data_IF_443007068419
#
_entry.id   IF_443007068419
#
_cell.length_a   1.000
_cell.length_b   1.000
_cell.length_c   1.000
_cell.angle_alpha   90.00
_cell.angle_beta   90.00
_cell.angle_gamma   90.00
#
_symmetry.space_group_name_H-M   'P 1'
#
loop_
_entity.id
_entity.type
_entity.pdbx_description
1 polymer ?
#
# COMPACT_ATOMS: atom_id res chain seq x y z
N UNK A 1 -21.96 -4.31 -4.67
CA UNK A 1 -20.85 -2.73 -4.36
C UNK A 1 -20.81 -3.14 -2.78
N UNK A 2 -21.68 -2.71 -2.30
CA UNK A 2 -22.18 -2.18 -0.76
C UNK A 2 -21.22 -3.88 0.04
N UNK A 3 -21.63 -4.92 -0.44
CA UNK A 3 -20.62 -6.12 0.45
C UNK A 3 -19.22 -6.00 0.22
N UNK A 4 -18.58 -5.45 -0.66
CA UNK A 4 -17.25 -5.41 -0.66
C UNK A 4 -16.93 -4.05 0.05
N UNK A 5 -17.81 -2.89 -0.13
CA UNK A 5 -17.37 -2.05 1.10
C UNK A 5 -17.02 -2.09 1.92
N UNK A 6 -18.23 -2.76 2.63
CA UNK A 6 -18.54 -3.65 4.02
C UNK A 6 -17.12 -4.17 4.27
N UNK A 7 -16.81 -4.72 3.82
CA UNK A 7 -15.66 -6.09 3.61
C UNK A 7 -14.20 -5.53 3.81
N UNK A 8 -14.10 -4.22 2.92
CA UNK A 8 -12.55 -3.93 3.01
C UNK A 8 -12.80 -2.47 4.33
N UNK A 9 -13.87 -1.99 4.43
CA UNK A 9 -13.75 -1.37 5.89
C UNK A 9 -13.45 -2.01 6.84
N UNK A 10 -14.35 -3.06 6.80
CA UNK A 10 -14.41 -3.55 8.07
C UNK A 10 -12.84 -4.50 8.55
N UNK A 11 -11.74 -4.85 7.41
CA UNK A 11 -10.77 -5.36 6.94
C UNK A 11 -9.67 -4.08 7.49
N UNK A 12 -10.11 -2.94 7.15
CA UNK A 12 -9.71 -1.43 7.99
C UNK A 12 -9.78 -1.32 9.21
N UNK A 13 -10.69 -1.61 9.25
CA UNK A 13 -11.33 -0.98 10.81
C UNK A 13 -10.56 -1.73 12.12
N UNK A 14 -9.81 -2.49 12.36
CA UNK A 14 -9.21 -3.51 13.26
C UNK A 14 -8.64 -2.75 14.55
N UNK A 15 -8.32 -1.35 14.40
CA UNK A 15 -8.16 -1.33 15.92
C UNK A 15 -8.96 0.12 16.15
N UNK A 16 -9.51 0.44 16.96
CA UNK A 16 -10.41 2.07 17.54
C UNK A 16 -8.81 2.69 17.67
N UNK A 17 -8.78 3.72 16.73
CA UNK A 17 -8.00 4.65 17.06
C UNK A 17 -6.61 4.81 16.36
N UNK A 18 -6.33 3.59 15.71
CA UNK A 18 -4.63 3.77 15.03
C UNK A 18 -4.95 4.36 13.88
N UNK A 19 -3.65 5.04 14.08
CA UNK A 19 -3.87 6.21 12.70
C UNK A 19 -3.03 5.30 11.16
N UNK A 20 -3.84 6.08 10.16
CA UNK A 20 -3.79 5.56 9.05
C UNK A 20 -1.97 5.58 8.31
N UNK A 21 -0.67 5.03 8.62
CA UNK A 21 0.20 4.75 8.36
C UNK A 21 1.33 5.38 9.18
N UNK A 22 1.17 4.40 10.27
CA UNK A 22 1.48 4.70 11.92
C UNK A 22 3.75 4.11 11.22
N UNK A 23 4.18 5.37 11.79
CA UNK A 23 5.81 4.75 11.99
C UNK A 23 6.43 5.08 13.09
N UNK A 24 7.41 3.82 12.91
CA UNK A 24 7.76 3.56 14.41
C UNK A 24 9.26 3.85 14.02
N UNK A 25 10.15 4.23 15.74
CA UNK A 25 11.20 4.34 15.13
C UNK A 25 12.07 2.84 15.81
N UNK A 26 12.69 2.55 15.09
CA UNK A 26 12.45 0.90 15.53
C UNK A 26 13.72 0.45 16.84
N UNK A 27 14.77 1.75 17.38
CA UNK A 27 15.47 1.12 18.70
C UNK A 27 14.75 1.53 19.32
N UNK A 28 13.58 1.79 19.97
CA UNK A 28 12.32 1.38 20.81
C UNK A 28 11.14 0.25 20.49
N UNK A 29 11.16 -0.13 19.55
CA UNK A 29 10.00 -1.43 19.02
C UNK A 29 10.73 -1.74 17.41
N UNK A 30 10.40 -2.96 17.69
CA UNK A 30 10.01 -3.33 16.18
C UNK A 30 8.87 -3.15 15.41
N UNK A 31 8.93 -2.56 14.28
CA UNK A 31 7.87 -2.49 13.70
C UNK A 31 6.58 -3.63 13.33
N UNK A 32 5.24 -3.58 13.31
CA UNK A 32 4.87 -4.88 12.94
C UNK A 32 4.61 -5.07 11.27
N UNK A 33 4.32 -5.82 10.93
CA UNK A 33 3.32 -5.92 9.67
C UNK A 33 2.61 -5.85 9.69
N UNK A 34 1.51 -5.62 8.46
CA UNK A 34 -0.13 -6.11 8.50
C UNK A 34 -0.57 -6.82 9.06
N UNK A 35 -1.70 -6.98 9.11
CA UNK A 35 -2.22 -8.41 9.74
C UNK A 35 -2.34 -8.92 8.77
N UNK A 36 -2.58 -10.37 8.27
CA UNK A 36 -2.39 -11.19 7.16
C UNK A 36 -4.01 -10.76 6.47
N UNK A 37 -5.08 -11.34 7.78
CA UNK A 37 -6.20 -11.65 7.60
C UNK A 37 -7.04 -9.66 6.79
N UNK A 38 -6.24 -8.71 7.64
CA UNK A 38 -6.74 -7.45 7.53
C UNK A 38 -5.91 -7.08 6.26
N UNK A 39 -4.51 -7.16 5.31
CA UNK A 39 -4.43 -7.03 4.53
C UNK A 39 -4.84 -7.66 2.98
N UNK A 40 -5.15 -8.93 3.10
CA UNK A 40 -5.99 -9.87 2.52
C UNK A 40 -7.25 -9.05 1.78
N UNK A 41 -7.98 -8.66 3.35
CA UNK A 41 -9.61 -8.57 3.37
C UNK A 41 -9.58 -6.90 2.42
N UNK A 42 -8.45 -5.92 2.84
CA UNK A 42 -9.00 -4.90 1.92
C UNK A 42 -8.13 -5.12 0.78
N UNK A 43 -7.28 -6.03 0.27
CA UNK A 43 -7.65 -6.01 -1.35
C UNK A 43 -8.16 -6.84 -2.07
N UNK A 44 -8.71 -7.50 -1.28
CA UNK A 44 -10.08 -8.31 -2.21
C UNK A 44 -11.10 -7.69 -1.97
N UNK A 45 -11.55 -6.71 -0.92
CA UNK A 45 -12.50 -5.54 -1.04
C UNK A 45 -12.50 -4.40 -2.30
N UNK A 46 -11.25 -4.12 -2.39
CA UNK A 46 -10.98 -3.23 -3.40
C UNK A 46 -11.28 -4.00 -4.72
N UNK A 47 -10.79 -5.26 -4.96
CA UNK A 47 -11.37 -6.18 -6.43
C UNK A 47 -12.39 -6.09 -6.43
N UNK A 48 -13.30 -6.32 -5.06
CA UNK A 48 -15.07 -7.06 -5.31
C UNK A 48 -15.42 -5.70 -5.68
N UNK A 49 -15.22 -4.21 -5.38
CA UNK A 49 -15.67 -3.01 -5.52
C UNK A 49 -15.31 -2.64 -7.16
N UNK A 50 -14.10 -2.77 -7.94
CA UNK A 50 -13.86 -2.42 -9.08
C UNK A 50 -14.38 -3.98 -9.91
N UNK A 51 -14.53 -4.89 -9.89
CA UNK A 51 -15.05 -5.69 -10.38
C UNK A 51 -16.49 -5.63 -10.72
N UNK A 52 -17.85 -4.73 -9.64
CA UNK A 52 -18.79 -4.70 -9.06
C UNK A 52 -19.02 -3.15 -10.12
N UNK A 53 -18.05 -2.19 -9.83
CA UNK A 53 -17.91 -1.47 -11.42
C UNK A 53 -18.45 -1.91 -12.50
N UNK A 54 -17.04 -2.54 -12.84
CA UNK A 54 -16.93 -2.83 -14.16
C UNK A 54 -18.27 -3.79 -14.61
N UNK A 55 -19.13 -4.73 -13.86
CA UNK A 55 -20.20 -5.39 -14.14
C UNK A 55 -21.27 -4.40 -14.71
N UNK A 56 -21.01 -3.74 -13.47
CA UNK A 56 -22.56 -2.43 -13.58
C UNK A 56 -22.48 -0.88 -14.93
N UNK A 57 -21.14 -1.59 -15.73
CA UNK A 57 -21.42 -0.98 -17.16
C UNK A 57 -20.98 -0.01 -16.90
N UNK A 58 -20.39 0.87 -15.90
CA UNK A 58 -20.14 2.25 -15.71
C UNK A 58 -18.92 2.65 -15.77
N UNK A 59 -17.92 1.93 -15.77
CA UNK A 59 -16.45 1.84 -16.50
C UNK A 59 -16.23 1.04 -17.30
N UNK A 60 -15.26 0.72 -18.45
CA UNK A 60 -14.44 -0.36 -18.88
C UNK A 60 -13.50 -1.07 -18.09
N UNK A 61 -13.40 -2.45 -18.03
CA UNK A 61 -12.30 -2.82 -17.77
C UNK A 61 -11.06 -1.95 -17.21
N UNK A 62 -10.22 -2.36 -15.86
CA UNK A 62 -9.55 -1.53 -15.49
C UNK A 62 -8.10 -1.77 -16.43
N UNK A 63 -7.74 -0.73 -17.29
CA UNK A 63 -6.67 -1.24 -17.95
C UNK A 63 -5.10 -0.45 -17.66
N UNK A 64 -4.24 -1.10 -18.16
CA UNK A 64 -3.13 -0.71 -17.44
C UNK A 64 -2.69 0.45 -18.00
N UNK A 65 -2.61 1.67 -17.34
CA UNK A 65 -1.82 2.98 -17.92
C UNK A 65 -0.44 2.34 -17.72
N UNK A 66 0.52 2.76 -18.79
CA UNK A 66 1.71 2.62 -19.29
C UNK A 66 2.39 2.75 -17.51
N UNK A 67 3.48 2.17 -16.55
CA UNK A 67 4.10 2.56 -14.90
C UNK A 67 4.68 3.79 -15.74
N UNK A 68 4.96 4.41 -15.22
CA UNK A 68 6.02 5.85 -15.55
C UNK A 68 7.45 5.19 -14.74
N UNK A 69 8.08 4.83 -15.69
CA UNK A 69 9.69 4.72 -15.08
C UNK A 69 9.77 2.77 -14.50
N UNK A 70 10.61 2.37 -14.92
CA UNK A 70 11.04 1.30 -14.30
C UNK A 70 11.83 1.51 -13.09
N UNK A 71 11.42 1.29 -12.03
CA UNK A 71 11.13 1.71 -10.53
C UNK A 71 12.37 1.33 -9.99
N UNK A 72 13.00 0.63 -10.64
CA UNK A 72 14.63 -0.01 -9.59
C UNK A 72 15.15 0.52 -8.76
N UNK A 73 15.02 2.35 -9.16
CA UNK A 73 15.63 3.92 -8.39
C UNK A 73 15.12 3.45 -7.16
N UNK A 74 13.65 2.38 -7.17
CA UNK A 74 12.87 3.53 -5.83
C UNK A 74 13.02 1.73 -4.50
N UNK A 75 13.58 0.93 -5.25
CA UNK A 75 13.06 -0.59 -4.50
C UNK A 75 13.88 -0.45 -2.75
N UNK A 76 14.71 0.99 -2.51
CA UNK A 76 15.21 0.91 -1.14
C UNK A 76 13.70 1.73 -0.70
N UNK A 77 12.75 1.59 -0.99
CA UNK A 77 11.68 1.80 -0.22
C UNK A 77 11.41 0.73 0.48
N UNK A 78 11.70 -0.73 0.27
CA UNK A 78 11.27 -2.05 0.99
C UNK A 78 11.62 -2.20 2.34
N UNK A 79 13.08 -1.08 2.77
CA UNK A 79 13.63 -0.86 3.72
C UNK A 79 12.72 -0.42 5.05
N UNK A 80 11.68 0.34 4.49
CA UNK A 80 10.74 1.03 5.34
C UNK A 80 9.75 -0.46 5.93
N UNK A 81 9.74 -1.61 4.79
CA UNK A 81 8.69 -2.56 5.98
C UNK A 81 9.50 -3.60 6.55
N UNK A 82 10.73 -2.94 7.12
CA UNK A 82 11.56 -4.56 8.26
C UNK A 82 10.73 -4.34 9.22
N UNK A 83 11.06 -5.52 9.91
CA UNK A 83 10.15 -5.66 11.48
C UNK A 83 11.16 -5.70 12.62
N UNK A 84 12.75 -5.78 12.28
CA UNK A 84 13.90 -5.80 12.91
C UNK A 84 13.96 -4.18 13.57
N UNK A 85 13.86 -4.48 15.39
CA UNK A 85 14.50 -3.81 16.33
C UNK A 85 15.64 -3.37 15.92
N UNK A 86 16.62 -2.23 16.06
CA UNK A 86 17.95 -1.56 15.49
C UNK A 86 18.41 -1.82 17.13
N UNK A 87 18.92 -2.64 17.56
CA UNK A 87 20.49 -2.52 18.10
C UNK A 87 21.43 -2.41 17.62
N UNK A 88 21.28 -2.18 16.33
CA UNK A 88 22.71 -1.99 15.39
C UNK A 88 21.98 -0.82 14.14
N UNK A 89 22.94 -0.22 13.04
CA UNK A 89 22.16 0.35 11.97
C UNK A 89 21.51 -0.48 11.11
N UNK A 90 21.35 -1.60 11.04
CA UNK A 90 20.26 -2.21 10.33
C UNK A 90 18.97 -2.50 10.06
N UNK A 91 18.34 -1.80 11.55
CA UNK A 91 17.07 -1.95 11.32
C UNK A 91 15.96 -0.71 10.54
N UNK A 92 15.14 -1.01 9.99
CA UNK A 92 14.24 0.21 9.51
C UNK A 92 14.96 1.19 8.18
N UNK A 93 14.45 1.80 7.56
CA UNK A 93 14.90 2.52 6.53
C UNK A 93 15.38 4.22 7.23
N UNK A 94 16.09 4.80 6.16
CA UNK A 94 16.71 6.42 6.74
C UNK A 94 15.74 7.02 5.94
N UNK A 95 16.22 8.49 6.07
CA UNK A 95 15.04 9.39 5.66
C UNK A 95 15.68 9.17 3.86
N UNK A 96 16.43 8.52 3.25
CA UNK A 96 16.61 8.36 2.17
C UNK A 96 16.02 7.31 1.30
N UNK A 97 15.46 6.44 2.42
CA UNK A 97 14.63 5.07 2.18
C UNK A 97 12.90 5.99 1.70
N UNK A 98 12.62 6.68 2.51
CA UNK A 98 11.54 7.39 2.94
C UNK A 98 11.24 8.30 1.20
N UNK A 99 12.35 9.07 1.52
CA UNK A 99 12.19 9.66 -0.25
C UNK A 99 12.14 8.89 -1.31
N UNK A 100 12.84 7.63 -1.47
CA UNK A 100 12.49 6.58 -2.41
C UNK A 100 10.71 6.41 -2.52
N UNK A 101 10.56 5.92 -0.91
CA UNK A 101 8.96 5.72 -1.29
C UNK A 101 8.17 6.81 -1.70
N UNK A 102 8.40 8.07 -1.03
CA UNK A 102 7.47 8.95 -1.65
C UNK A 102 7.69 9.52 -3.23
N UNK A 103 9.07 9.46 -4.40
CA UNK A 103 9.24 9.17 -5.32
C UNK A 103 8.20 8.06 -6.16
N UNK A 104 8.57 7.00 -5.62
CA UNK A 104 7.32 5.68 -6.14
C UNK A 104 5.93 5.92 -5.73
N UNK A 105 5.28 6.67 -5.20
CA UNK A 105 4.18 7.21 -4.81
C UNK A 105 3.92 8.45 -5.68
N UNK A 106 4.47 9.07 -6.00
CA UNK A 106 4.56 10.64 -6.74
C UNK A 106 4.74 10.53 -7.90
N UNK A 107 5.46 9.18 -8.43
CA UNK A 107 5.45 8.72 -9.72
C UNK A 107 3.84 8.16 -10.14
N UNK A 108 3.36 7.65 -9.50
CA UNK A 108 1.98 6.95 -10.12
C UNK A 108 1.04 7.43 -9.74
N UNK A 109 -0.12 6.70 -10.93
CA UNK A 109 -1.65 7.74 -10.53
C UNK A 109 -2.32 6.77 -9.53
N UNK A 110 -2.81 6.88 -9.03
CA UNK A 110 -4.46 6.33 -8.39
C UNK A 110 -4.75 5.23 -8.88
N UNK A 111 -5.04 5.00 -10.38
CA UNK A 111 -5.78 4.54 -10.98
C UNK A 111 -4.72 2.96 -10.94
N UNK A 112 -3.30 3.75 -11.40
CA UNK A 112 -2.10 2.54 -11.61
C UNK A 112 -1.76 1.45 -10.06
N UNK A 113 -1.88 2.38 -8.85
CA UNK A 113 -1.71 1.98 -7.48
C UNK A 113 -3.16 0.67 -7.29
N UNK A 114 -4.07 1.05 -7.47
CA UNK A 114 -5.45 0.48 -7.60
C UNK A 114 -5.34 -0.79 -8.70
N UNK A 115 -5.33 -0.53 -10.12
CA UNK A 115 -4.46 -1.83 -10.69
C UNK A 115 -4.00 -3.02 -10.31
N UNK A 116 -2.82 -1.91 -9.56
CA UNK A 116 -1.86 -3.32 -8.89
C UNK A 116 -1.72 -4.13 -7.72
N UNK A 117 -2.77 -3.39 -6.97
CA UNK A 117 -4.08 -3.83 -5.74
C UNK A 117 -4.98 -4.33 -6.72
N UNK A 118 -5.65 -4.69 -7.60
CA UNK A 118 -6.99 -5.91 -7.88
C UNK A 118 -6.15 -6.48 -8.66
N UNK A 119 -4.48 -6.41 -9.49
CA UNK A 119 -4.13 -8.06 -10.15
C UNK A 119 -3.19 -8.55 -9.00
N UNK A 120 -3.26 -7.87 -7.62
CA UNK A 120 -2.44 -9.05 -6.49
C UNK A 120 -3.33 -9.97 -5.95
N UNK A 121 -4.43 -8.81 -5.59
CA UNK A 121 -5.74 -9.46 -5.22
C UNK A 121 -6.47 -10.73 -5.89
N UNK A 122 -5.75 -12.18 -5.80
CA UNK A 122 -6.27 -13.57 -6.56
C UNK A 122 -6.16 -14.43 -5.76
N UNK A 123 -5.11 -14.61 -4.76
CA UNK A 123 -4.93 -15.43 -3.93
C UNK A 123 -4.76 -14.82 -2.56
N UNK A 124 -5.10 -15.78 -1.55
CA UNK A 124 -4.64 -15.19 -0.17
C UNK A 124 -2.83 -15.41 -0.14
N UNK A 125 -2.98 -14.22 0.45
CA UNK A 125 -1.09 -14.27 0.43
C UNK A 125 -0.56 -14.43 1.85
N UNK A 126 0.34 -15.03 2.36
CA UNK A 126 0.84 -14.86 3.69
C UNK A 126 2.39 -14.54 4.03
N UNK A 127 2.53 -13.91 5.39
CA UNK A 127 4.03 -13.51 5.67
C UNK A 127 4.78 -14.57 4.86
N UNK A 128 6.00 -13.65 4.29
CA UNK A 128 7.54 -14.11 3.32
C UNK A 128 8.56 -14.11 4.57
N UNK A 129 9.30 -15.39 4.08
CA UNK A 129 10.46 -15.51 5.52
C UNK A 129 11.32 -13.89 5.16
N UNK A 130 11.76 -13.10 3.90
CA UNK A 130 11.94 -11.92 4.80
C UNK A 130 11.03 -10.84 3.31
N UNK A 131 10.55 -10.04 3.88
CA UNK A 131 10.29 -8.71 2.97
C UNK A 131 10.86 -8.40 1.36
N UNK A 132 12.18 -8.23 1.48
CA UNK A 132 12.96 -8.14 0.02
C UNK A 132 12.32 -9.09 -0.95
N UNK A 133 11.84 -10.41 -0.41
CA UNK A 133 11.58 -11.68 -1.10
C UNK A 133 10.07 -11.81 -1.76
N UNK A 134 9.19 -10.55 -1.37
CA UNK A 134 7.98 -10.45 -1.30
C UNK A 134 7.73 -10.11 -2.94
N UNK A 135 7.28 -10.97 -3.99
CA UNK A 135 6.98 -11.19 -5.42
C UNK A 135 5.60 -9.80 -5.70
N UNK A 136 4.70 -9.42 -4.56
CA UNK A 136 3.80 -8.56 -4.99
C UNK A 136 3.38 -7.77 -3.36
N UNK A 137 2.40 -7.01 -4.01
CA UNK A 137 2.48 -5.83 -2.84
C UNK A 137 1.67 -6.31 -1.57
N UNK A 138 0.67 -7.23 -1.80
CA UNK A 138 -0.06 -7.76 -0.58
C UNK A 138 0.82 -8.70 0.83
N UNK A 139 1.84 -9.22 0.30
CA UNK A 139 3.07 -9.91 0.11
C UNK A 139 4.13 -9.26 1.40
N UNK A 140 4.59 -8.25 0.59
CA UNK A 140 4.91 -6.70 0.94
C UNK A 140 4.42 -6.03 2.06
N UNK A 141 3.04 -6.29 1.97
CA UNK A 141 2.18 -5.46 3.06
C UNK A 141 2.27 -6.30 4.63
N UNK A 142 2.04 -7.59 4.48
CA UNK A 142 2.03 -8.39 5.34
C UNK A 142 3.36 -8.72 6.36
N UNK A 143 4.45 -8.56 5.46
CA UNK A 143 6.15 -8.66 5.85
C UNK A 143 6.14 -10.27 6.52
N UNK A 144 7.49 -9.87 6.58
CA UNK A 144 8.28 -11.22 6.76
C UNK A 144 7.73 -12.26 8.31
N UNK A 145 8.11 -13.28 8.18
CA UNK A 145 7.83 -13.90 9.27
C UNK A 145 9.11 -13.72 10.36
N UNK A 146 9.93 -13.26 10.10
CA UNK A 146 11.15 -13.53 10.53
C UNK A 146 11.11 -11.96 11.73
N UNK A 147 11.04 -11.71 12.59
CA UNK A 147 11.42 -10.87 13.16
C UNK A 147 12.79 -9.72 13.48
N UNK A 148 14.06 -10.82 12.99
CA UNK A 148 15.53 -10.01 12.73
C UNK A 148 16.03 -9.98 11.48
N UNK A 149 15.38 -9.72 10.80
CA UNK A 149 16.06 -9.74 9.50
C UNK A 149 15.91 -7.96 9.26
N UNK A 150 16.98 -7.76 8.83
CA UNK A 150 17.65 -6.64 8.19
C UNK A 150 16.67 -5.81 7.40
N UNK A 151 17.27 -4.24 7.30
CA UNK A 151 16.31 -3.94 6.48
C UNK A 151 17.17 -3.83 5.18
N UNK A 152 16.35 -3.84 4.49
CA UNK A 152 16.52 -4.54 2.74
C UNK A 152 15.51 -3.92 1.76
N UNK A 153 16.46 -3.30 0.40
CA UNK A 153 15.68 -3.32 -0.50
C UNK A 153 14.96 -4.63 -1.39
N UNK A 154 13.97 -3.77 -1.73
CA UNK A 154 13.08 -5.03 -2.45
C UNK A 154 14.00 -5.69 -3.87
N UNK A 155 13.55 -7.06 -4.04
CA UNK A 155 14.91 -7.69 -4.56
C UNK A 155 13.93 -8.59 -6.07
N UNK A 156 12.71 -8.93 -6.00
CA UNK A 156 11.91 -9.46 -6.83
C UNK A 156 11.41 -8.25 -7.76
N UNK A 157 11.55 -8.13 -9.33
CA UNK A 157 11.23 -7.82 -10.74
C UNK A 157 9.61 -7.26 -10.15
N UNK A 158 8.75 -8.20 -9.84
CA UNK A 158 7.31 -7.67 -9.43
C UNK A 158 7.51 -6.87 -7.98
N UNK A 159 8.13 -6.10 -7.61
CA UNK A 159 8.33 -5.10 -6.01
C UNK A 159 9.17 -4.22 -6.80
N UNK A 160 9.88 -3.98 -7.65
CA UNK A 160 11.06 -2.99 -8.09
C UNK A 160 10.01 -1.76 -8.56
N UNK A 161 8.89 -1.94 -8.96
CA UNK A 161 8.29 -1.38 -9.66
C UNK A 161 7.29 -0.35 -8.81
N UNK A 162 7.34 0.97 -9.09
CA UNK A 162 6.95 2.38 -8.72
C UNK A 162 5.12 1.98 -8.15
N UNK A 163 4.27 1.52 -9.00
CA UNK A 163 2.93 1.10 -9.03
C UNK A 163 2.87 0.06 -7.57
N UNK A 164 3.80 -1.04 -7.94
CA UNK A 164 4.26 -2.30 -6.80
C UNK A 164 4.21 -1.61 -5.72
N UNK A 165 5.75 -0.99 -5.31
CA UNK A 165 5.77 -0.35 -4.27
C UNK A 165 4.76 1.05 -3.69
N UNK A 166 3.94 1.27 -4.30
CA UNK A 166 2.84 2.05 -3.82
C UNK A 166 1.73 1.41 -3.22
N UNK A 167 1.58 0.24 -4.38
CA UNK A 167 0.22 -0.53 -3.28
C UNK A 167 0.66 -0.89 -1.84
N UNK A 168 1.74 -1.44 -1.85
CA UNK A 168 2.40 -2.08 -0.84
C UNK A 168 2.18 -1.17 0.00
N UNK A 169 2.59 0.10 -0.03
CA UNK A 169 2.18 1.55 1.46
C UNK A 169 0.78 1.35 1.36
N UNK A 170 0.06 1.37 0.53
CA UNK A 170 -1.40 1.64 0.69
C UNK A 170 -1.91 0.39 1.70
N UNK A 171 -1.68 -0.67 1.36
CA UNK A 171 -2.01 -2.20 1.64
C UNK A 171 -1.52 -1.69 3.20
N UNK A 172 -0.08 -1.92 3.02
CA UNK A 172 0.47 -1.30 5.08
C UNK A 172 -0.25 -0.54 5.67
N UNK A 173 -0.17 0.38 4.64
CA UNK A 173 -0.79 2.14 6.20
C UNK A 173 -1.75 1.63 6.08
N UNK A 174 -3.14 0.99 5.26
CA UNK A 174 -4.72 0.78 5.70
C UNK A 174 -4.75 -0.38 7.01
N UNK A 175 -3.98 -1.18 6.74
CA UNK A 175 -4.01 -2.80 7.24
C UNK A 175 -4.08 -2.79 8.52
N UNK A 176 -4.88 -3.52 9.75
CA UNK A 176 -4.26 -3.87 11.18
C UNK A 176 -2.94 -3.68 11.36
N UNK A 177 -2.84 -3.17 12.35
CA UNK A 177 -1.07 -3.58 12.74
C UNK A 177 0.01 -2.88 11.99
N UNK A 178 -0.04 -2.36 10.83
CA UNK A 178 0.70 -1.70 10.13
C UNK A 178 1.17 -0.83 9.93
N UNK A 179 2.41 -1.11 10.38
CA UNK A 179 3.76 -0.05 10.80
C UNK A 179 5.23 0.09 9.89
N UNK A 180 5.16 1.18 9.60
CA UNK A 180 6.42 1.49 9.11
C UNK A 180 7.92 1.62 9.66
N UNK A 181 9.13 1.12 9.63
CA UNK A 181 10.04 0.98 10.48
C UNK A 181 10.95 2.28 9.98
N UNK A 182 11.32 3.09 10.89
CA UNK A 182 12.11 4.25 10.50
C UNK A 182 13.58 4.17 11.21
N UNK A 183 14.54 4.32 11.25
CA UNK A 183 15.74 4.08 11.81
C UNK A 183 15.33 5.73 12.87
N UNK A 184 16.49 6.08 14.06
CA UNK A 184 16.25 6.70 15.18
C UNK A 184 16.87 8.30 14.44
N UNK A 185 17.79 8.17 13.28
CA UNK A 185 18.11 9.33 13.28
C UNK A 185 17.78 10.20 11.92
N UNK A 186 16.29 9.22 11.42
CA UNK A 186 15.27 9.93 10.71
C UNK A 186 14.23 10.67 10.90
N UNK A 187 14.60 11.49 12.11
CA UNK A 187 13.20 12.11 12.85
C UNK A 187 12.38 13.18 11.91
N UNK A 188 12.93 13.91 10.64
CA UNK A 188 12.64 14.73 9.75
C UNK A 188 11.61 13.72 8.71
N UNK A 189 11.91 12.65 8.70
CA UNK A 189 11.50 11.94 7.77
C UNK A 189 10.31 11.05 8.15
N UNK A 190 9.68 11.00 9.87
CA UNK A 190 8.66 10.60 9.74
C UNK A 190 7.51 10.90 9.06
N UNK A 191 7.41 12.70 9.33
CA UNK A 191 6.30 13.95 8.87
C UNK A 191 6.20 13.42 7.23
N UNK A 192 7.22 12.92 6.58
CA UNK A 192 7.47 13.17 4.98
C UNK A 192 6.67 11.61 5.10
N UNK A 193 7.11 10.69 5.76
CA UNK A 193 6.61 9.19 5.33
C UNK A 193 5.28 9.02 6.08
N UNK A 194 4.65 9.84 6.21
CA UNK A 194 3.65 9.61 7.43
C UNK A 194 2.32 10.51 5.78
N UNK A 195 3.06 11.49 5.35
CA UNK A 195 2.07 12.55 4.45
C UNK A 195 2.45 11.73 2.90
N UNK A 196 3.19 10.96 2.78
CA UNK A 196 3.42 9.87 1.96
C UNK A 196 2.55 8.86 1.64
N UNK A 197 2.25 7.98 2.89
CA UNK A 197 1.10 7.13 3.13
C UNK A 197 -0.03 7.42 2.58
N UNK A 198 -0.49 8.70 3.23
CA UNK A 198 -1.42 9.53 3.24
C UNK A 198 -2.34 9.72 1.64
N UNK A 199 -0.53 10.55 1.18
CA UNK A 199 -0.89 10.74 -0.41
C UNK A 199 -1.49 9.57 -1.24
N UNK A 200 -0.67 8.40 -0.99
CA UNK A 200 -1.31 7.10 -1.85
C UNK A 200 -2.41 6.31 -1.35
N UNK A 201 -2.91 6.72 0.02
CA UNK A 201 -4.32 6.08 -0.14
C UNK A 201 -4.72 7.16 -0.18
N UNK A 202 -5.08 8.30 -0.28
CA UNK A 202 -5.53 9.28 -0.89
C UNK A 202 -6.13 9.07 -2.46
N UNK A 203 -4.93 9.09 -2.96
CA UNK A 203 -4.93 8.86 -4.69
C UNK A 203 -5.71 7.66 -4.77
N UNK A 204 -5.59 6.27 -3.67
CA UNK A 204 -6.39 4.95 -4.42
C UNK A 204 -7.35 5.24 -4.12
N UNK A 205 -8.27 6.17 -2.94
CA UNK A 205 -9.77 6.28 -2.77
C UNK A 205 -10.32 7.47 -4.07
N UNK A 206 -9.34 8.33 -4.59
CA UNK A 206 -9.79 9.24 -5.08
C UNK A 206 -9.89 8.31 -6.68
N UNK A 207 -9.38 7.23 -6.78
CA UNK A 207 -9.50 6.64 -8.32
C UNK A 207 -10.83 5.66 -8.28
N UNK A 208 -11.11 5.02 -6.65
CA UNK A 208 -12.19 3.58 -6.30
C UNK A 208 -13.00 5.04 -6.56
N UNK A 209 -13.26 6.36 -5.93
CA UNK A 209 -14.68 7.05 -5.89
C UNK A 209 -14.84 7.50 -7.04
N UNK A 210 -13.99 7.54 -8.29
CA UNK A 210 -14.15 8.12 -9.46
C UNK A 210 -14.71 7.01 -10.45
N UNK A 211 -14.58 6.08 -10.24
CA UNK A 211 -14.54 4.62 -10.99
C UNK A 211 -16.13 4.21 -10.62
N UNK A 212 -17.09 4.92 -9.25
CA UNK A 212 -18.12 4.30 -8.84
C UNK A 212 -19.11 5.68 -9.21
N UNK A 213 -18.39 7.17 -9.54
CA UNK A 213 -19.52 8.56 -9.21
C UNK A 213 -19.68 8.92 -11.24
N UNK A 214 -19.00 8.34 -11.85
CA UNK A 214 -19.41 8.84 -13.32
C UNK A 214 -21.05 8.62 -13.74
N UNK A 215 -21.81 8.17 -12.86
CA UNK A 215 -23.33 7.85 -13.19
C UNK A 215 -24.39 8.91 -12.81
N UNK A 216 -23.77 10.46 -12.23
CA UNK A 216 -24.30 11.31 -12.08
C UNK A 216 -24.69 12.86 -13.41
N UNK A 217 -23.51 12.40 -14.27
CA UNK A 217 -23.19 13.62 -14.78
C UNK A 217 -24.27 13.69 -16.52
N UNK A 218 -25.17 13.00 -16.44
CA UNK A 218 -26.40 12.46 -17.40
C UNK A 218 -27.89 13.25 -17.24
N UNK A 219 -28.10 13.73 -16.27
CA UNK A 219 -29.63 13.32 -15.55
C UNK A 219 -29.59 15.39 -15.55
N UNK A 220 -28.72 16.33 -16.11
CA UNK A 220 -29.68 17.81 -15.65
C UNK A 220 -29.83 18.75 -16.94
N UNK A 221 -30.44 17.90 -18.11
CA UNK A 221 -31.07 19.18 -19.38
C UNK A 221 -32.48 18.44 -19.89
N UNK A 222 -33.68 18.28 -18.75
CA UNK A 222 -34.91 18.13 -19.03
C UNK A 222 -35.58 19.01 -17.63
N UNK A 223 -35.62 20.54 -17.88
CA UNK A 223 -36.59 21.33 -17.41
C UNK A 223 -36.37 22.85 -18.13
N UNK A 224 -36.36 22.74 -19.08
CA UNK A 224 -37.30 24.27 -19.65
C UNK A 224 -38.26 24.22 -20.97
#
# INVERSE_FOLDING_TARGET
>A
MVKAATEAATAASGGAGEMIGKVVKVNAAAAKGGDEKSVNGIASGIKGIVEAAEKAGKEGKLESEEAAGAGEANADAGKLFAKKKADDDNGGGGAADAEKAAAAVSAVSGKQILKAIVDAAGKEEKKVADVKDATNPIAAAIGSTDDNKNAAAFDKDGMKKNDQIAAAIVLRGMAKDGEFALKNDADNAEKGLKSTVESAVNKTVVAVVRRNGKSCSGCCCWCC
#
